data_IF_297678973434
#
_entry.id   IF_297678973434
#
_cell.length_a   1.000
_cell.length_b   1.000
_cell.length_c   1.000
_cell.angle_alpha   90.00
_cell.angle_beta   90.00
_cell.angle_gamma   90.00
#
_symmetry.space_group_name_H-M   'P 1'
#
loop_
_entity.id
_entity.type
_entity.pdbx_description
1 polymer ?
#
# COMPACT_ATOMS: atom_id res chain seq x y z
N UNK A 1 12.33 4.90 21.23
CA UNK A 1 12.28 4.20 21.79
C UNK A 1 11.61 3.26 20.95
N UNK A 2 12.58 1.87 20.42
CA UNK A 2 12.17 0.57 19.50
C UNK A 2 11.30 -0.12 20.04
N UNK A 3 9.85 -0.52 19.59
CA UNK A 3 9.72 -1.73 20.31
C UNK A 3 9.60 -2.89 18.79
N UNK A 4 10.03 -3.90 19.10
CA UNK A 4 9.64 -5.17 17.99
C UNK A 4 8.34 -5.76 18.35
N UNK A 5 8.11 -5.84 17.27
CA UNK A 5 6.69 -6.31 16.53
C UNK A 5 7.10 -7.96 15.92
N UNK A 6 6.75 -8.98 15.87
CA UNK A 6 6.39 -10.27 15.67
C UNK A 6 5.46 -10.26 14.39
N UNK A 7 6.05 -10.55 12.96
CA UNK A 7 5.59 -10.70 11.58
C UNK A 7 5.25 -12.07 11.80
N UNK A 8 4.75 -12.64 10.51
CA UNK A 8 3.96 -14.04 10.36
C UNK A 8 5.54 -14.73 10.36
N UNK A 9 5.76 -15.74 10.74
CA UNK A 9 6.94 -16.65 10.60
C UNK A 9 7.10 -17.45 11.99
N UNK A 10 8.08 -18.25 12.04
CA UNK A 10 8.62 -18.84 13.30
C UNK A 10 9.32 -17.67 13.89
N UNK A 11 8.74 -17.35 15.57
CA UNK A 11 9.12 -16.68 16.27
C UNK A 11 10.55 -16.80 16.86
N UNK A 12 10.93 -17.56 17.08
CA UNK A 12 12.52 -18.08 17.29
C UNK A 12 13.76 -17.41 16.03
N UNK A 13 13.00 -17.17 15.02
CA UNK A 13 14.24 -16.47 14.24
C UNK A 13 13.66 -14.72 14.17
N UNK A 14 14.78 -14.19 14.52
CA UNK A 14 14.98 -12.62 14.77
C UNK A 14 15.07 -12.22 13.36
N UNK A 15 14.96 -12.40 12.15
CA UNK A 15 14.37 -11.59 11.11
C UNK A 15 13.09 -11.68 10.99
N UNK A 16 12.07 -12.55 11.86
CA UNK A 16 10.88 -12.23 11.55
C UNK A 16 9.98 -11.12 12.48
N UNK A 17 10.89 -10.35 13.22
CA UNK A 17 10.74 -9.30 14.30
C UNK A 17 10.98 -7.86 13.57
N UNK A 18 9.11 -7.26 13.16
CA UNK A 18 9.78 -5.53 12.85
C UNK A 18 10.28 -4.79 13.95
N UNK A 19 11.04 -3.77 13.77
CA UNK A 19 11.24 -2.54 14.56
C UNK A 19 10.25 -1.84 14.10
N UNK A 20 9.52 -0.99 15.43
CA UNK A 20 8.89 0.31 14.95
C UNK A 20 9.14 1.67 15.82
N UNK A 21 9.41 2.59 16.09
CA UNK A 21 9.33 3.81 16.64
C UNK A 21 7.98 4.33 17.01
N UNK A 22 7.66 4.84 18.21
CA UNK A 22 6.82 5.18 19.06
C UNK A 22 6.82 6.84 18.83
N UNK A 23 6.07 7.99 18.00
CA UNK A 23 6.03 9.07 18.18
C UNK A 23 4.94 9.80 19.64
N UNK A 24 5.54 10.52 20.10
CA UNK A 24 4.63 11.33 21.31
C UNK A 24 3.41 11.56 20.83
N UNK A 25 2.44 11.92 21.48
CA UNK A 25 1.30 12.54 21.01
C UNK A 25 1.20 14.13 20.42
N UNK A 26 2.19 14.96 20.34
CA UNK A 26 2.19 16.15 19.79
C UNK A 26 3.02 15.50 18.37
N UNK A 27 4.09 14.62 18.14
CA UNK A 27 4.35 14.37 16.97
C UNK A 27 3.27 13.34 16.06
N UNK A 28 2.44 12.59 16.46
CA UNK A 28 1.39 12.41 15.62
C UNK A 28 0.20 12.77 15.57
N UNK A 29 -0.07 14.40 16.37
CA UNK A 29 -1.03 15.33 16.11
C UNK A 29 -0.29 16.14 14.78
N UNK A 30 0.88 16.64 14.89
CA UNK A 30 1.55 17.26 13.85
C UNK A 30 1.60 16.50 12.50
N UNK A 31 1.90 15.21 12.76
CA UNK A 31 2.22 14.27 11.63
C UNK A 31 0.94 14.69 10.65
N UNK A 32 -0.28 14.30 11.43
CA UNK A 32 -1.40 14.07 10.94
C UNK A 32 -1.94 15.72 9.91
N UNK A 33 -1.79 16.37 10.40
CA UNK A 33 -1.88 18.03 9.63
C UNK A 33 -0.53 18.26 8.91
N UNK A 34 0.25 17.98 8.97
CA UNK A 34 0.73 17.37 7.56
C UNK A 34 0.44 17.07 6.80
N UNK A 35 -0.06 15.60 6.69
CA UNK A 35 -0.43 14.66 5.94
C UNK A 35 -1.88 15.28 5.39
N UNK A 36 -2.64 15.92 5.96
CA UNK A 36 -4.01 16.72 5.31
C UNK A 36 -3.90 17.64 4.66
N UNK A 37 -2.58 18.19 4.75
CA UNK A 37 -2.47 19.49 3.88
C UNK A 37 -1.24 19.02 2.71
N UNK A 38 -0.90 18.00 2.64
CA UNK A 38 -0.05 17.49 1.61
C UNK A 38 -0.95 16.13 0.51
N UNK A 39 -1.92 15.66 0.98
CA UNK A 39 -2.54 14.47 0.68
C UNK A 39 -2.74 14.25 -0.89
N UNK A 40 -3.67 15.38 -1.03
CA UNK A 40 -4.49 16.06 -2.47
C UNK A 40 -3.47 15.94 -3.40
N UNK A 41 -2.32 17.42 -3.06
CA UNK A 41 -1.30 17.56 -4.06
C UNK A 41 -0.77 16.18 -4.31
N UNK A 42 -0.60 14.79 -3.45
CA UNK A 42 0.06 13.99 -4.18
C UNK A 42 -0.53 12.95 -4.09
N UNK A 43 -1.61 12.67 -4.06
CA UNK A 43 -2.75 11.78 -4.43
C UNK A 43 -2.98 12.13 -6.17
N UNK A 44 -3.10 13.31 -6.66
CA UNK A 44 -3.36 14.06 -7.95
C UNK A 44 -1.82 13.36 -8.74
N UNK A 45 -0.75 13.24 -7.90
CA UNK A 45 0.34 12.65 -8.87
C UNK A 45 0.92 11.38 -9.19
N UNK A 46 0.33 10.77 -8.56
CA UNK A 46 0.19 9.03 -8.35
C UNK A 46 -0.53 8.61 -9.00
N UNK A 47 -0.43 7.56 -9.87
CA UNK A 47 -0.95 7.01 -10.98
C UNK A 47 -2.22 5.93 -10.67
N UNK A 48 -2.94 6.29 -11.00
CA UNK A 48 -4.30 5.26 -10.81
C UNK A 48 -4.07 4.20 -10.24
N UNK A 49 -3.08 2.98 -11.07
CA UNK A 49 -3.01 1.81 -10.84
C UNK A 49 -2.33 1.21 -9.29
N UNK A 50 -2.18 2.46 -8.59
CA UNK A 50 -1.35 2.67 -7.15
C UNK A 50 -2.45 2.63 -6.67
N UNK A 51 -2.70 1.87 -5.18
CA UNK A 51 -4.18 1.71 -4.64
C UNK A 51 -3.47 1.92 -3.09
N UNK A 52 -1.83 1.47 -3.00
CA UNK A 52 -1.36 1.65 -1.67
C UNK A 52 -1.15 3.03 -0.94
N UNK A 53 -1.77 3.27 0.16
CA UNK A 53 -1.93 4.33 1.22
C UNK A 53 -2.69 5.49 0.59
N UNK A 54 -3.71 4.85 -0.47
CA UNK A 54 -5.15 5.97 -1.15
C UNK A 54 -6.13 5.66 -0.60
N UNK A 55 -6.78 6.86 -0.35
CA UNK A 55 -8.15 6.70 0.32
C UNK A 55 -8.49 5.93 -1.13
N UNK A 56 -9.92 5.26 -0.73
CA UNK A 56 -10.99 5.02 -1.41
C UNK A 56 -10.74 3.62 -2.47
N UNK A 57 -9.36 3.23 -1.94
CA UNK A 57 -8.49 2.06 -3.00
C UNK A 57 -7.84 0.99 -1.94
N UNK A 58 -8.63 -0.40 -2.17
CA UNK A 58 -8.03 -1.32 -1.40
C UNK A 58 -7.75 -2.40 -2.22
N UNK A 59 -7.01 -2.95 -1.46
CA UNK A 59 -6.17 -4.78 -1.82
C UNK A 59 -7.20 -5.61 -2.73
N UNK A 60 -8.30 -5.66 -2.28
CA UNK A 60 -8.90 -6.69 -2.60
C UNK A 60 -9.13 -6.04 -4.74
N UNK A 61 -9.91 -4.68 -4.58
CA UNK A 61 -10.21 -4.17 -5.51
C UNK A 61 -9.27 -4.50 -6.75
N UNK A 62 -7.79 -3.85 -6.38
CA UNK A 62 -6.34 -4.04 -7.38
C UNK A 62 -5.94 -5.85 -7.86
N UNK A 63 -6.75 -6.89 -6.93
CA UNK A 63 -6.65 -8.33 -6.65
C UNK A 63 -7.97 -8.67 -8.08
N UNK A 64 -9.04 -7.93 -7.85
CA UNK A 64 -10.35 -8.39 -8.65
C UNK A 64 -9.38 -7.45 -10.21
N UNK A 65 -8.95 -6.10 -10.35
CA UNK A 65 -8.61 -5.64 -11.57
C UNK A 65 -7.21 -6.48 -12.35
N UNK A 66 -6.55 -7.06 -10.98
CA UNK A 66 -5.58 -7.62 -12.45
C UNK A 66 -6.09 -9.51 -12.55
N UNK A 67 -7.35 -9.87 -12.22
CA UNK A 67 -7.59 -11.31 -12.25
C UNK A 67 -8.61 -10.78 -13.92
N UNK A 68 -9.56 -9.68 -13.70
CA UNK A 68 -10.04 -9.32 -15.06
C UNK A 68 -9.23 -8.87 -16.51
N UNK A 69 -8.14 -7.77 -16.40
CA UNK A 69 -6.91 -7.61 -17.00
C UNK A 69 -6.55 -9.49 -17.57
N UNK A 70 -5.94 -10.24 -16.59
CA UNK A 70 -5.47 -11.42 -17.46
C UNK A 70 -6.67 -12.00 -18.30
N UNK A 71 -7.89 -11.95 -17.45
CA UNK A 71 -8.63 -13.03 -17.92
C UNK A 71 -9.10 -12.71 -19.59
N UNK A 72 -8.80 -10.72 -19.64
CA UNK A 72 -9.07 -10.12 -21.12
C UNK A 72 -7.71 -11.02 -22.11
N UNK A 73 -7.01 -10.99 -21.67
CA UNK A 73 -5.54 -11.15 -22.20
C UNK A 73 -5.75 -12.59 -22.88
N UNK A 74 -6.04 -13.04 -22.18
CA UNK A 74 -6.31 -14.86 -22.80
C UNK A 74 -7.68 -14.71 -23.50
N UNK A 75 -8.82 -13.84 -23.27
CA UNK A 75 -9.57 -14.14 -24.31
C UNK A 75 -9.42 -13.71 -25.85
N UNK A 76 -9.02 -12.68 -26.07
CA UNK A 76 -8.13 -11.72 -26.64
C UNK A 76 -7.45 -12.29 -27.34
N UNK A 77 -6.27 -13.28 -27.15
CA UNK A 77 -4.80 -13.48 -27.63
C UNK A 77 -4.27 -12.38 -27.67
N UNK A 78 -4.74 -11.00 -26.87
CA UNK A 78 -3.14 -10.07 -26.47
C UNK A 78 -2.06 -9.86 -25.09
N UNK A 79 -1.22 -9.16 -25.94
CA UNK A 79 -0.11 -8.83 -24.64
C UNK A 79 -0.41 -8.65 -23.61
N UNK A 80 -0.81 -8.64 -22.66
CA UNK A 80 -1.41 -7.91 -21.56
C UNK A 80 -0.30 -6.54 -21.13
N UNK A 81 0.78 -6.11 -21.97
CA UNK A 81 1.41 -4.57 -22.09
C UNK A 81 0.46 -3.84 -23.21
N UNK A 82 -0.59 -4.71 -23.70
CA UNK A 82 -1.24 -3.92 -24.60
C UNK A 82 -2.70 -3.15 -23.86
N UNK A 83 -3.34 -3.53 -22.68
CA UNK A 83 -4.02 -3.19 -21.67
C UNK A 83 -4.08 -2.53 -20.92
N UNK A 84 -2.91 -2.09 -20.46
CA UNK A 84 -2.22 -0.95 -19.44
C UNK A 84 -2.33 0.15 -19.42
#
# INVERSE_FOLDING_TARGET
HIIKIPKKGDLSNCDNYRSITLLPIPGKVFNRVLLNRMKDCVDAQLRDQQAGFRKDRSCTDQIATLRITVEQSIGWNSSLHQLD
#
